data_IF_631315121434
#
_entry.id   IF_631315121434
#
_cell.length_a   1.000
_cell.length_b   1.000
_cell.length_c   1.000
_cell.angle_alpha   90.00
_cell.angle_beta   90.00
_cell.angle_gamma   90.00
#
_symmetry.space_group_name_H-M   'P 1'
#
loop_
_entity.id
_entity.type
_entity.pdbx_description
1 polymer ?
#
# COMPACT_ATOMS: atom_id res chain seq x y z
N UNK A 1 -45.00 -19.82 15.44
CA UNK A 1 -45.45 -18.36 14.75
C UNK A 1 -44.10 -17.92 14.48
N UNK A 2 -43.09 -17.82 13.51
CA UNK A 2 -41.99 -17.86 13.00
C UNK A 2 -42.18 -15.88 12.98
N UNK A 3 -41.13 -15.04 13.71
CA UNK A 3 -41.47 -13.71 13.55
C UNK A 3 -40.19 -13.65 12.36
N UNK A 4 -40.16 -13.51 11.17
CA UNK A 4 -39.24 -13.17 10.13
C UNK A 4 -39.25 -11.32 10.65
N UNK A 5 -37.99 -11.09 10.90
CA UNK A 5 -37.93 -9.67 10.99
C UNK A 5 -37.29 -9.59 10.09
N UNK A 6 -37.51 -9.09 9.04
CA UNK A 6 -37.25 -8.64 7.75
C UNK A 6 -37.06 -7.47 8.23
N UNK A 7 -35.54 -7.77 8.62
CA UNK A 7 -34.74 -5.95 9.02
C UNK A 7 -35.32 -5.02 8.09
N UNK A 8 -34.99 -3.50 8.71
CA UNK A 8 -35.25 -2.17 7.75
C UNK A 8 -34.88 -1.58 6.80
N UNK A 9 -33.93 -2.84 5.90
CA UNK A 9 -33.99 -2.41 4.49
C UNK A 9 -34.88 -2.73 3.39
N UNK A 10 -36.54 -3.01 4.14
CA UNK A 10 -37.96 -2.69 2.89
C UNK A 10 -38.00 -1.93 2.16
N UNK A 11 -37.68 -0.42 2.34
CA UNK A 11 -37.58 0.43 1.53
C UNK A 11 -36.36 1.78 1.17
N UNK A 12 -35.18 1.24 1.68
CA UNK A 12 -33.95 2.32 1.59
C UNK A 12 -33.59 1.85 0.02
N UNK A 13 -33.98 2.57 -1.08
CA UNK A 13 -33.24 1.76 -2.52
C UNK A 13 -32.05 3.18 -2.40
N UNK A 14 -31.50 3.34 -1.09
CA UNK A 14 -29.81 4.36 -1.54
C UNK A 14 -28.85 3.10 -1.76
N UNK A 15 -28.63 3.79 -2.97
CA UNK A 15 -27.14 3.11 -3.60
C UNK A 15 -26.15 4.65 -3.43
N UNK A 16 -24.72 4.14 -2.81
CA UNK A 16 -23.40 4.94 -3.28
C UNK A 16 -22.62 4.21 -4.07
N UNK A 17 -21.52 4.83 -5.00
CA UNK A 17 -20.59 4.49 -6.08
C UNK A 17 -19.72 4.61 -4.38
N UNK A 18 -18.94 2.78 -5.07
CA UNK A 18 -17.56 2.86 -4.25
C UNK A 18 -16.35 2.05 -5.23
N UNK A 19 -15.23 2.77 -5.59
CA UNK A 19 -13.52 2.31 -5.35
C UNK A 19 -13.49 1.61 -5.19
N UNK A 20 -13.49 0.30 -5.33
CA UNK A 20 -12.41 -1.04 -5.28
C UNK A 20 -11.55 -0.81 -6.21
N UNK A 21 -10.03 -1.69 -4.97
CA UNK A 21 -8.78 -0.90 -5.39
C UNK A 21 -8.24 -2.97 -5.42
N UNK A 22 -7.62 -2.69 -6.18
CA UNK A 22 -6.13 -3.99 -6.23
C UNK A 22 -4.55 -3.29 -6.56
N UNK A 23 -4.21 -3.97 -5.57
CA UNK A 23 -2.64 -3.57 -5.78
C UNK A 23 -1.67 -4.88 -5.23
N UNK A 24 -0.78 -4.67 -6.20
CA UNK A 24 0.44 -5.74 -6.44
C UNK A 24 1.43 -5.25 -6.45
N UNK A 25 2.73 -5.37 -5.66
CA UNK A 25 4.36 -5.47 -6.46
C UNK A 25 4.95 -6.79 -7.59
N UNK A 26 4.87 -6.53 -8.69
CA UNK A 26 4.79 -7.64 -9.52
C UNK A 26 6.46 -8.17 -10.03
N UNK A 27 7.21 -7.27 -9.30
CA UNK A 27 8.59 -6.83 -10.07
C UNK A 27 9.26 -6.67 -8.91
N UNK A 28 10.56 -6.38 -8.11
CA UNK A 28 11.29 -6.12 -7.63
C UNK A 28 12.55 -7.06 -7.45
N UNK A 29 13.90 -6.53 -7.43
CA UNK A 29 15.35 -7.26 -7.32
C UNK A 29 15.18 -8.21 -6.16
N UNK A 30 14.78 -9.74 -6.56
CA UNK A 30 15.37 -10.93 -5.60
C UNK A 30 16.29 -11.50 -5.32
N UNK A 31 17.25 -10.21 -5.66
CA UNK A 31 18.93 -10.57 -4.92
C UNK A 31 18.93 -10.35 -3.81
N UNK A 32 17.93 -8.93 -3.08
CA UNK A 32 18.14 -8.28 -2.28
C UNK A 32 16.88 -8.44 -1.25
N UNK A 33 15.98 -8.63 -1.91
CA UNK A 33 15.01 -8.85 -1.81
C UNK A 33 14.17 -9.87 -1.31
N UNK A 34 13.55 -10.60 -0.15
CA UNK A 34 13.05 -11.66 -0.16
C UNK A 34 11.76 -11.67 0.14
N UNK A 35 10.39 -10.42 0.12
CA UNK A 35 9.40 -10.18 0.46
C UNK A 35 9.16 -9.39 0.06
N UNK A 36 8.29 -8.26 -0.77
CA UNK A 36 7.80 -6.92 -0.51
C UNK A 36 6.33 -7.17 -1.16
N UNK A 37 5.44 -6.46 -0.29
CA UNK A 37 4.01 -6.41 -0.41
C UNK A 37 3.33 -4.93 0.42
N UNK A 38 2.14 -4.91 -0.32
CA UNK A 38 1.32 -3.38 -0.15
C UNK A 38 0.42 -3.93 1.11
N UNK A 39 0.19 -3.41 1.91
CA UNK A 39 -1.15 -3.57 2.67
C UNK A 39 -1.87 -2.32 3.49
N UNK A 40 -2.79 -2.46 3.96
CA UNK A 40 -3.78 -1.48 4.16
C UNK A 40 -5.09 -1.75 3.47
N UNK A 41 -6.11 -1.45 2.98
CA UNK A 41 -7.65 -1.44 2.58
C UNK A 41 -7.95 -0.30 3.24
N UNK A 42 -8.22 0.73 3.53
CA UNK A 42 -8.90 1.86 4.29
C UNK A 42 -9.84 2.55 3.26
N UNK A 43 -10.73 3.24 3.55
CA UNK A 43 -12.23 3.79 2.60
C UNK A 43 -11.54 5.60 3.40
N UNK A 44 -11.82 6.52 2.19
CA UNK A 44 -12.14 7.70 2.58
C UNK A 44 -12.64 8.18 0.86
N UNK A 45 -13.19 9.46 1.21
CA UNK A 45 -13.46 10.02 -0.10
C UNK A 45 -12.17 10.59 -1.01
N UNK A 46 -12.16 10.18 -1.99
CA UNK A 46 -11.41 10.59 -3.11
C UNK A 46 -12.17 12.24 -3.59
N UNK A 47 -11.24 12.79 -4.21
CA UNK A 47 -11.47 13.89 -4.97
C UNK A 47 -12.94 14.60 -5.58
N UNK A 48 -13.50 13.37 -6.17
CA UNK A 48 -14.42 13.83 -6.54
C UNK A 48 -15.65 13.29 -5.57
N UNK A 49 -15.71 13.19 -4.05
CA UNK A 49 -16.20 12.94 -3.03
C UNK A 49 -16.91 11.78 -2.80
N UNK A 50 -16.42 10.33 -3.91
CA UNK A 50 -16.75 9.11 -3.83
C UNK A 50 -15.41 8.49 -2.95
N UNK A 51 -16.28 7.13 -2.20
CA UNK A 51 -15.62 6.61 -1.43
C UNK A 51 -14.85 5.71 -1.93
N UNK A 52 -13.85 5.28 -1.74
CA UNK A 52 -12.28 4.71 -2.56
C UNK A 52 -11.73 3.91 -1.21
N UNK A 53 -11.28 2.94 -2.19
CA UNK A 53 -10.63 1.75 -1.56
C UNK A 53 -8.85 2.47 -1.06
N UNK A 54 -8.13 2.72 -0.73
CA UNK A 54 -6.50 2.82 -0.83
C UNK A 54 -5.61 2.11 0.48
N UNK A 55 -4.20 2.26 0.17
CA UNK A 55 -3.72 1.24 0.81
C UNK A 55 -2.90 2.05 1.44
N UNK A 56 -1.68 1.75 2.52
CA UNK A 56 -1.29 2.73 3.32
C UNK A 56 0.56 2.99 3.53
N UNK A 57 0.74 1.16 2.95
CA UNK A 57 2.28 0.78 3.49
C UNK A 57 2.25 -0.02 2.58
N UNK A 58 3.94 -0.15 2.17
CA UNK A 58 4.60 -0.90 1.37
C UNK A 58 5.67 -1.44 2.43
N UNK A 59 5.92 -2.94 2.56
CA UNK A 59 6.81 -3.45 3.15
C UNK A 59 7.97 -4.37 2.62
N UNK A 60 9.23 -3.93 2.38
CA UNK A 60 10.26 -4.96 1.78
C UNK A 60 10.91 -5.17 2.97
N UNK A 61 10.94 -6.32 2.76
CA UNK A 61 12.03 -7.62 3.37
C UNK A 61 13.24 -7.55 2.76
N UNK A 62 14.14 -7.11 3.66
CA UNK A 62 15.82 -7.93 2.78
C UNK A 62 15.86 -9.19 3.19
N UNK A 63 16.55 -9.40 2.21
CA UNK A 63 17.20 -11.08 2.39
C UNK A 63 18.40 -11.04 3.39
N UNK A 64 18.47 -11.57 4.23
CA UNK A 64 19.72 -11.66 5.20
C UNK A 64 20.85 -11.94 5.26
N UNK A 65 20.71 -13.29 3.95
CA UNK A 65 22.16 -13.89 3.43
C UNK A 65 22.84 -13.07 2.74
N UNK A 66 22.17 -11.72 1.94
CA UNK A 66 22.59 -11.28 1.11
C UNK A 66 22.86 -9.69 1.34
N UNK A 67 22.51 -8.82 1.83
CA UNK A 67 22.24 -7.75 2.88
C UNK A 67 23.03 -7.68 3.70
N UNK A 68 22.88 -8.61 4.73
CA UNK A 68 22.98 -9.24 5.55
C UNK A 68 22.00 -8.54 7.43
N UNK A 69 22.51 -8.83 8.72
CA UNK A 69 21.28 -8.36 9.22
C UNK A 69 21.48 -7.20 9.96
N UNK A 70 22.10 -6.07 10.16
CA UNK A 70 22.40 -4.66 10.40
C UNK A 70 21.14 -3.73 9.49
N UNK A 71 20.50 -2.90 10.03
CA UNK A 71 19.50 -1.97 9.64
C UNK A 71 20.09 -0.63 8.81
N UNK A 72 19.69 -0.54 7.56
CA UNK A 72 19.76 0.58 7.11
C UNK A 72 20.08 1.50 7.63
N UNK A 73 21.67 2.99 7.93
CA UNK A 73 21.28 3.61 8.51
C UNK A 73 20.56 4.73 7.76
N UNK A 74 20.13 4.87 6.21
CA UNK A 74 19.19 5.96 5.29
C UNK A 74 18.85 4.94 4.85
N UNK A 75 17.32 5.35 4.61
CA UNK A 75 16.76 5.00 3.19
C UNK A 75 16.02 6.36 2.66
N UNK A 76 15.89 6.82 1.42
CA UNK A 76 15.18 7.73 1.03
C UNK A 76 14.36 6.70 -0.41
N UNK A 77 12.98 7.33 -0.27
CA UNK A 77 12.32 6.93 -1.12
C UNK A 77 11.69 7.47 -2.71
N UNK A 78 10.97 7.06 -3.52
CA UNK A 78 10.16 7.38 -4.63
C UNK A 78 9.34 7.41 -5.42
N UNK A 79 7.90 7.32 -5.41
CA UNK A 79 7.34 6.94 -6.24
C UNK A 79 6.95 7.50 -8.06
N UNK A 80 6.78 6.59 -8.59
CA UNK A 80 6.56 7.13 -10.20
C UNK A 80 4.79 6.99 -10.27
N UNK A 81 4.19 8.41 -10.35
CA UNK A 81 2.99 8.18 -11.04
C UNK A 81 3.23 9.04 -12.32
N UNK A 82 3.16 7.75 -12.78
CA UNK A 82 3.52 7.35 -14.48
C UNK A 82 4.69 8.05 -15.32
N UNK A 83 4.99 9.52 -15.62
CA UNK A 83 6.16 10.51 -15.72
C UNK A 83 6.79 11.14 -14.57
N UNK A 84 5.66 11.06 -13.62
CA UNK A 84 5.74 12.39 -12.24
C UNK A 84 7.10 11.16 -11.20
N UNK A 85 7.94 12.06 -10.75
CA UNK A 85 8.31 11.54 -9.90
C UNK A 85 8.18 12.54 -8.12
N UNK A 86 7.93 11.78 -7.56
CA UNK A 86 7.45 12.26 -6.31
C UNK A 86 8.33 11.62 -4.98
N UNK A 87 9.07 12.85 -4.42
CA UNK A 87 9.97 12.16 -2.90
C UNK A 87 9.02 12.14 -1.96
N UNK A 88 8.68 10.64 -1.57
CA UNK A 88 8.51 10.14 -0.26
C UNK A 88 9.44 10.98 0.89
N UNK A 89 8.30 11.66 1.69
CA UNK A 89 8.56 12.05 3.14
C UNK A 89 9.82 11.09 3.72
N UNK A 90 11.17 11.50 4.23
CA UNK A 90 11.89 10.70 5.07
C UNK A 90 10.79 10.31 6.45
N UNK A 91 10.18 10.99 7.18
CA UNK A 91 9.10 10.42 7.81
C UNK A 91 7.95 9.63 7.74
N UNK A 92 7.58 9.20 6.49
CA UNK A 92 6.89 8.36 6.21
C UNK A 92 8.01 6.73 5.81
N UNK A 93 9.24 7.00 5.84
CA UNK A 93 10.40 5.47 5.96
C UNK A 93 11.23 5.53 7.15
N UNK A 94 10.62 4.03 7.33
CA UNK A 94 11.21 3.68 8.81
C UNK A 94 11.65 2.28 8.34
N UNK A 95 12.84 1.52 9.08
CA UNK A 95 13.59 0.35 8.97
C UNK A 95 13.20 -0.11 10.52
N UNK A 96 13.18 -1.89 10.79
CA UNK A 96 12.94 -2.17 11.75
C UNK A 96 13.60 -3.83 11.35
N UNK A 97 13.82 -4.69 12.65
CA UNK A 97 14.28 -5.62 12.24
C UNK A 97 13.31 -6.60 12.35
N UNK A 98 13.44 -7.64 11.46
CA UNK A 98 12.44 -8.55 10.94
C UNK A 98 12.76 -10.11 11.24
N UNK A 99 12.27 -11.08 11.50
CA UNK A 99 12.26 -12.80 11.19
C UNK A 99 13.15 -12.46 10.27
N UNK A 100 12.76 -12.41 8.56
CA UNK A 100 13.37 -12.22 7.79
C UNK A 100 14.86 -11.46 7.57
N UNK A 101 15.17 -10.45 8.38
CA UNK A 101 16.23 -9.71 8.71
C UNK A 101 15.85 -7.82 8.69
N UNK A 102 16.37 -7.12 8.08
CA UNK A 102 16.10 -5.44 7.80
C UNK A 102 14.86 -5.31 7.10
N UNK A 103 14.16 -4.96 7.37
CA UNK A 103 12.57 -4.37 7.02
C UNK A 103 12.17 -2.69 6.65
N UNK A 104 12.27 -2.56 5.65
CA UNK A 104 12.06 -1.13 5.41
C UNK A 104 10.28 -1.20 5.17
N UNK A 105 9.63 -0.01 5.49
CA UNK A 105 8.43 0.13 5.93
C UNK A 105 7.87 1.34 5.28
N UNK A 106 7.26 1.61 4.04
CA UNK A 106 7.05 3.03 3.39
C UNK A 106 5.48 3.44 3.92
N UNK A 107 4.91 3.87 4.65
CA UNK A 107 3.75 4.44 4.95
C UNK A 107 3.05 5.38 3.99
N UNK A 108 2.16 5.50 3.28
CA UNK A 108 2.19 7.03 2.29
C UNK A 108 0.37 6.12 1.84
N UNK A 109 -0.32 7.26 1.68
CA UNK A 109 -1.75 6.64 1.07
C UNK A 109 -1.07 6.39 -0.63
N UNK A 110 -1.51 4.91 -0.61
CA UNK A 110 -1.33 4.96 -2.53
C UNK A 110 -2.93 4.59 -2.92
N UNK A 111 -2.92 5.56 -3.82
CA UNK A 111 -4.10 5.80 -4.21
C UNK A 111 -4.51 5.42 -5.75
N UNK A 112 -3.76 4.62 -6.47
CA UNK A 112 -3.85 4.13 -7.98
C UNK A 112 -2.75 3.95 -8.77
N UNK A 113 -2.40 5.68 -9.12
CA UNK A 113 -1.49 6.31 -9.78
C UNK A 113 -0.03 5.49 -9.73
N UNK A 114 0.26 5.52 -8.59
CA UNK A 114 1.82 4.73 -8.30
C UNK A 114 2.17 3.43 -8.90
N UNK A 115 2.74 4.14 -9.83
CA UNK A 115 3.56 2.47 -10.91
C UNK A 115 5.01 1.75 -10.37
N UNK A 116 5.53 2.71 -10.22
CA UNK A 116 6.89 1.76 -9.44
C UNK A 116 7.24 2.66 -8.03
N UNK A 117 8.30 2.12 -7.25
CA UNK A 117 8.84 2.69 -6.05
C UNK A 117 10.52 2.09 -6.81
N UNK A 118 11.10 3.36 -6.15
CA UNK A 118 12.56 3.52 -6.23
C UNK A 118 12.70 3.50 -4.51
N UNK A 119 13.83 2.62 -4.17
CA UNK A 119 14.40 2.70 -2.69
C UNK A 119 15.94 2.93 -3.04
N UNK A 120 16.60 4.10 -2.20
CA UNK A 120 18.08 3.91 -2.45
C UNK A 120 18.50 4.16 -0.56
N UNK A 121 19.59 3.25 -0.66
CA UNK A 121 19.84 1.93 1.05
C UNK A 121 20.91 2.46 1.06
N UNK A 122 21.39 3.57 1.93
CA UNK A 122 22.31 3.85 2.75
C UNK A 122 22.88 2.82 3.66
N UNK A 123 23.84 1.77 3.71
CA UNK A 123 24.46 0.94 4.61
C UNK A 123 24.86 1.52 6.21
N UNK A 124 26.00 2.08 5.40
CA UNK A 124 27.00 2.06 6.82
C UNK A 124 27.21 3.84 6.67
N UNK A 125 27.16 4.41 5.45
CA UNK A 125 27.22 6.45 5.83
C UNK A 125 27.00 6.58 3.94
N UNK A 126 26.46 8.34 4.21
CA UNK A 126 25.73 8.74 2.94
C UNK A 126 26.99 8.67 1.69
N UNK A 127 28.38 8.51 1.88
CA UNK A 127 29.48 8.87 0.86
C UNK A 127 29.62 6.94 0.72
N UNK A 128 28.95 6.12 1.26
CA UNK A 128 28.97 4.65 0.37
C UNK A 128 27.88 4.71 -0.76
N UNK A 129 28.87 3.88 -1.85
CA UNK A 129 28.16 3.48 -3.26
C UNK A 129 26.43 2.82 -2.68
N UNK A 130 25.14 3.59 -2.95
CA UNK A 130 23.95 3.03 -2.26
C UNK A 130 23.58 1.47 -2.94
N UNK A 131 22.70 0.90 -2.12
CA UNK A 131 21.87 -0.41 -2.97
C UNK A 131 20.34 0.41 -3.54
N UNK A 132 20.22 0.34 -4.98
CA UNK A 132 18.93 0.89 -5.17
C UNK A 132 18.29 -0.22 -5.68
N UNK A 133 17.07 -0.04 -5.27
CA UNK A 133 15.81 -1.08 -5.47
C UNK A 133 14.67 -0.66 -5.95
N UNK A 134 14.60 -1.26 -7.12
CA UNK A 134 13.22 -0.34 -7.33
C UNK A 134 11.84 -1.76 -8.04
N UNK A 135 11.36 -1.20 -7.72
CA UNK A 135 9.80 -2.33 -7.17
C UNK A 135 8.81 -1.76 -8.72
N UNK A 136 8.06 -2.73 -9.45
CA UNK A 136 7.34 -2.30 -9.99
C UNK A 136 5.84 -2.74 -9.53
N UNK A 137 4.90 -1.67 -9.65
CA UNK A 137 3.59 -1.66 -8.80
C UNK A 137 2.44 -1.81 -9.98
N UNK A 138 1.57 -2.83 -9.74
CA UNK A 138 0.33 -2.90 -10.35
C UNK A 138 -1.20 -2.73 -9.62
N UNK A 139 -1.99 -2.18 -10.22
CA UNK A 139 -2.85 -0.94 -9.81
C UNK A 139 -4.47 -1.19 -10.46
N UNK A 140 -5.12 -2.04 -9.95
CA UNK A 140 -6.45 -2.07 -10.79
C UNK A 140 -7.90 -1.39 -9.85
N UNK A 141 -8.12 -0.71 -10.60
CA UNK A 141 -9.42 -0.41 -10.03
C UNK A 141 -10.86 -0.23 -10.50
N UNK A 142 -11.83 -0.33 -10.01
CA UNK A 142 -13.27 0.01 -10.30
C UNK A 142 -14.21 0.03 -9.81
N UNK A 143 -15.59 0.89 -10.68
CA UNK A 143 -16.89 1.14 -10.04
C UNK A 143 -17.78 0.05 -9.42
N UNK A 144 -17.70 0.14 -8.12
CA UNK A 144 -19.12 -0.63 -7.73
C UNK A 144 -20.01 -0.50 -7.12
N UNK A 145 -21.27 -0.65 -7.61
CA UNK A 145 -22.42 -0.03 -6.47
C UNK A 145 -22.76 -0.52 -5.76
N UNK A 146 -23.18 0.11 -4.15
CA UNK A 146 -23.40 -0.78 -2.54
C UNK A 146 -24.50 -0.52 -2.74
N UNK A 147 -24.74 -0.99 -1.35
CA UNK A 147 -26.45 -0.68 -0.91
C UNK A 147 -26.02 -0.37 0.31
N UNK A 148 -26.48 0.79 0.71
CA UNK A 148 -26.25 1.48 2.23
C UNK A 148 -27.06 0.52 3.37
N UNK A 149 -27.64 0.11 3.16
CA UNK A 149 -28.30 -0.91 3.54
C UNK A 149 -27.74 -2.10 4.42
N UNK A 150 -27.06 -3.02 3.10
CA UNK A 150 -26.39 -3.97 3.24
C UNK A 150 -24.91 -3.70 3.92
N UNK A 151 -24.20 -2.45 3.87
CA UNK A 151 -23.17 -1.59 3.95
C UNK A 151 -23.52 -1.29 5.87
N UNK A 152 -24.33 -0.74 6.04
CA UNK A 152 -24.53 -0.80 7.94
C UNK A 152 -25.13 -1.41 8.26
N UNK A 153 -25.41 -2.84 7.34
CA UNK A 153 -25.94 -4.22 8.62
C UNK A 153 -24.28 -4.71 8.84
N UNK A 154 -23.68 -4.52 7.57
CA UNK A 154 -22.03 -5.08 7.69
C UNK A 154 -21.31 -4.49 8.78
N UNK A 155 -21.79 -3.06 9.23
CA UNK A 155 -20.76 -2.14 9.72
C UNK A 155 -19.03 -1.87 8.86
N UNK A 156 -19.50 -2.20 7.26
CA UNK A 156 -18.94 -1.29 6.15
C UNK A 156 -18.88 0.10 6.18
#
# INVERSE_FOLDING_TARGET
>A
MFLWNCGNCGHAKSYYIFVEKRSKIVKFDSTFVKVADITGGNIDLNSEGILERYFEMIQVYLDSTKYGKTLPKKVTGTFFKGQEEVVIDSANIYTRETVLGAGIFVQQKIIGDETRLKLVIYKDNEDSEPLILEFDIEQNSWKERRSSCLAEYLRL
#
